data_IF_931140359492
#
_entry.id   IF_931140359492
#
_cell.length_a   1.000
_cell.length_b   1.000
_cell.length_c   1.000
_cell.angle_alpha   90.00
_cell.angle_beta   90.00
_cell.angle_gamma   90.00
#
_symmetry.space_group_name_H-M   'P 1'
#
loop_
_entity.id
_entity.type
_entity.pdbx_description
1 polymer ?
#
# COMPACT_ATOMS: atom_id res chain seq x y z
N UNK A 1 19.67 6.54 -8.38
CA UNK A 1 18.80 7.47 -8.25
C UNK A 1 19.39 9.22 -8.66
N UNK A 2 19.11 10.33 -9.13
CA UNK A 2 19.55 11.21 -9.27
C UNK A 2 19.51 12.19 -8.04
N UNK A 3 20.34 12.69 -7.70
CA UNK A 3 20.78 13.18 -5.89
C UNK A 3 19.44 14.18 -5.67
N UNK A 4 19.05 15.20 -6.75
CA UNK A 4 18.30 16.30 -6.70
C UNK A 4 16.83 16.00 -6.48
N UNK A 5 16.77 14.88 -7.26
CA UNK A 5 15.57 13.90 -6.94
C UNK A 5 15.04 13.13 -5.63
N UNK A 6 16.23 12.64 -4.79
CA UNK A 6 16.13 12.21 -3.93
C UNK A 6 16.01 13.03 -3.11
N UNK A 7 16.06 14.11 -2.80
CA UNK A 7 16.67 15.36 -2.20
C UNK A 7 14.91 15.38 -1.82
N UNK A 8 14.56 15.82 -2.85
CA UNK A 8 12.97 16.35 -3.86
C UNK A 8 11.76 15.65 -2.64
N UNK A 9 12.24 14.05 -3.21
CA UNK A 9 11.33 13.08 -2.22
C UNK A 9 11.41 13.18 -0.71
N UNK A 10 12.85 13.19 -0.24
CA UNK A 10 12.52 12.96 1.11
C UNK A 10 12.26 14.14 1.82
N UNK A 11 12.18 15.27 1.55
CA UNK A 11 11.69 16.67 2.47
C UNK A 11 10.21 16.48 1.58
N UNK A 12 9.65 15.86 0.67
CA UNK A 12 7.75 15.23 0.07
C UNK A 12 7.33 14.79 1.79
N UNK A 13 8.25 13.50 1.95
CA UNK A 13 7.59 12.97 2.68
C UNK A 13 7.77 13.07 4.08
N UNK A 14 9.00 13.95 4.39
CA UNK A 14 9.13 14.81 6.20
C UNK A 14 7.47 15.72 6.16
N UNK A 15 7.29 16.22 5.09
CA UNK A 15 6.40 17.28 5.28
C UNK A 15 4.99 16.28 5.21
N UNK A 16 4.79 15.24 4.88
CA UNK A 16 3.40 14.78 4.54
C UNK A 16 2.97 13.86 5.75
N UNK A 17 3.91 13.87 6.94
CA UNK A 17 4.02 12.58 7.46
C UNK A 17 3.37 13.99 9.37
N UNK A 18 2.46 13.61 9.37
CA UNK A 18 2.09 14.40 10.57
C UNK A 18 2.78 13.99 12.12
N UNK A 19 3.01 14.98 12.80
CA UNK A 19 3.73 14.28 14.13
C UNK A 19 2.65 13.66 14.80
N UNK A 20 1.99 13.46 14.92
CA UNK A 20 0.67 12.52 16.13
C UNK A 20 0.47 11.07 14.86
N UNK A 21 0.34 10.93 13.36
CA UNK A 21 0.04 9.92 12.68
C UNK A 21 1.18 8.74 12.44
N UNK A 22 0.52 7.89 11.88
CA UNK A 22 1.25 6.69 12.07
C UNK A 22 1.86 6.66 10.82
N UNK A 23 3.21 5.60 10.52
CA UNK A 23 4.00 5.89 9.18
C UNK A 23 2.86 5.12 8.26
N UNK A 24 2.24 4.18 8.31
CA UNK A 24 1.45 3.18 7.82
C UNK A 24 -0.36 3.67 7.11
N UNK A 25 -0.20 4.72 8.26
CA UNK A 25 -1.61 5.68 8.27
C UNK A 25 -1.34 6.62 7.06
N UNK A 26 -0.03 7.16 7.02
CA UNK A 26 0.11 8.16 5.72
C UNK A 26 0.58 7.00 4.79
N UNK A 27 1.06 6.20 4.88
CA UNK A 27 1.04 5.46 3.22
C UNK A 27 0.21 5.82 2.51
N UNK A 28 -1.00 5.57 2.48
CA UNK A 28 -2.31 6.03 2.20
C UNK A 28 -2.09 7.46 0.72
N UNK A 29 -1.11 8.44 1.75
CA UNK A 29 -1.45 9.88 0.88
C UNK A 29 -0.17 9.58 -0.29
N UNK A 30 0.59 8.55 -0.15
CA UNK A 30 1.76 7.69 -1.06
C UNK A 30 1.59 7.16 -2.10
N UNK A 31 1.09 5.72 -2.00
CA UNK A 31 0.53 4.90 -2.93
C UNK A 31 -1.13 4.63 -2.52
N UNK A 32 -1.55 4.33 -4.12
CA UNK A 32 -2.74 3.74 -3.80
C UNK A 32 -3.04 2.41 -3.02
N UNK A 33 -4.07 1.59 -2.34
CA UNK A 33 -4.33 0.17 -2.24
C UNK A 33 -3.50 -0.60 -3.65
N UNK A 34 -4.04 -0.11 -4.90
CA UNK A 34 -3.50 -1.10 -5.90
C UNK A 34 -1.95 -1.14 -6.16
N UNK A 35 -1.45 -0.15 -6.32
CA UNK A 35 -0.05 0.00 -6.47
C UNK A 35 0.80 -0.99 -4.65
N UNK A 36 0.08 -1.21 -4.04
CA UNK A 36 1.03 -1.74 -2.99
C UNK A 36 0.53 -3.23 -3.21
N UNK A 37 -0.81 -3.53 -4.04
CA UNK A 37 -1.50 -5.10 -3.66
C UNK A 37 -0.66 -6.07 -4.96
N UNK A 38 0.52 -5.58 -5.57
CA UNK A 38 1.84 -6.75 -6.18
C UNK A 38 2.91 -6.48 -4.95
N UNK A 39 2.68 -6.19 -3.83
CA UNK A 39 4.24 -6.43 -3.02
C UNK A 39 3.54 -7.36 -2.04
N UNK A 40 4.07 -8.02 -1.50
CA UNK A 40 4.50 -8.30 -0.12
C UNK A 40 5.58 -8.30 0.88
N UNK A 41 5.28 -8.34 1.62
CA UNK A 41 6.35 -8.65 2.47
C UNK A 41 7.90 -9.19 2.44
N UNK A 42 7.29 -10.53 2.38
CA UNK A 42 8.85 -11.62 1.76
C UNK A 42 7.81 -12.05 0.20
N UNK A 43 8.73 -12.49 -0.47
CA UNK A 43 8.69 -13.41 -1.52
C UNK A 43 7.65 -14.16 -0.96
N UNK A 44 7.19 -14.95 -1.95
CA UNK A 44 6.34 -15.53 -1.90
C UNK A 44 6.33 -16.93 -2.24
N UNK A 45 6.54 -18.07 -2.34
CA UNK A 45 7.25 -19.09 -3.23
C UNK A 45 6.33 -19.66 -4.03
N UNK A 46 4.77 -18.95 -3.92
CA UNK A 46 3.90 -19.07 -4.91
C UNK A 46 4.34 -18.59 -6.36
N UNK A 47 3.99 -19.41 -7.68
CA UNK A 47 4.90 -19.64 -8.66
C UNK A 47 3.75 -18.23 -9.41
N UNK A 48 2.23 -18.39 -9.70
CA UNK A 48 1.16 -18.16 -10.15
C UNK A 48 1.16 -17.15 -9.17
N UNK A 49 1.71 -16.32 -8.47
CA UNK A 49 1.56 -14.65 -7.81
C UNK A 49 2.72 -14.35 -7.69
N UNK A 50 3.42 -14.17 -8.72
CA UNK A 50 4.82 -13.10 -8.11
C UNK A 50 4.33 -12.03 -7.90
N UNK A 51 4.23 -11.29 -6.92
CA UNK A 51 4.23 -10.18 -5.75
C UNK A 51 5.55 -9.99 -5.45
N UNK A 52 5.88 -9.00 -5.67
CA UNK A 52 7.16 -8.32 -5.81
C UNK A 52 7.34 -8.15 -4.01
N UNK A 53 8.55 -8.16 -3.43
CA UNK A 53 8.74 -7.78 -1.97
C UNK A 53 9.34 -6.75 -1.78
N UNK A 54 8.79 -6.18 -1.06
CA UNK A 54 8.67 -4.63 -0.56
C UNK A 54 10.31 -4.20 0.46
N UNK A 55 10.43 -5.34 1.27
CA UNK A 55 11.85 -5.41 1.38
C UNK A 55 13.23 -4.90 0.28
N UNK A 56 12.96 -5.67 -0.87
CA UNK A 56 13.79 -5.42 -2.03
C UNK A 56 13.48 -4.12 -2.69
N UNK A 57 13.02 -3.20 -2.13
CA UNK A 57 12.65 -1.83 -2.78
C UNK A 57 13.34 -1.18 -2.09
N UNK A 58 14.84 -0.74 -2.01
CA UNK A 58 15.59 0.56 -1.54
C UNK A 58 15.12 1.39 -1.74
N UNK A 59 14.98 1.86 -2.80
CA UNK A 59 14.42 3.42 -3.50
C UNK A 59 13.90 3.87 -2.66
N UNK A 60 12.56 3.39 -1.55
CA UNK A 60 11.20 3.91 -1.31
C UNK A 60 12.10 3.95 0.01
N UNK A 61 12.52 2.68 1.02
CA UNK A 61 13.00 2.55 2.17
C UNK A 61 13.93 3.28 2.72
N UNK A 62 14.98 3.29 2.04
CA UNK A 62 16.10 4.23 2.20
C UNK A 62 15.74 6.51 2.32
N UNK A 63 14.68 6.52 1.79
CA UNK A 63 14.14 8.16 1.57
C UNK A 63 13.68 7.85 2.53
N UNK A 64 12.58 6.80 2.73
CA UNK A 64 11.61 7.38 4.08
C UNK A 64 12.13 6.73 5.97
N UNK A 65 13.43 5.84 5.67
CA UNK A 65 14.42 6.11 7.09
C UNK A 65 15.24 7.65 7.03
N UNK A 66 15.59 8.06 5.91
CA UNK A 66 15.80 9.06 5.76
C UNK A 66 15.10 10.45 6.30
N UNK A 67 14.23 10.67 5.54
CA UNK A 67 13.17 11.39 6.40
C UNK A 67 12.77 11.46 7.64
N UNK A 68 12.28 10.42 8.06
CA UNK A 68 11.83 10.38 9.23
C UNK A 68 12.85 9.77 10.47
N UNK A 69 13.72 9.61 10.64
CA UNK A 69 14.93 9.11 11.31
C UNK A 69 15.33 10.25 12.08
N UNK A 70 15.39 11.49 11.65
CA UNK A 70 15.80 12.81 12.47
C UNK A 70 14.69 13.50 13.51
N UNK A 71 13.61 13.01 12.61
CA UNK A 71 12.41 13.69 13.38
C UNK A 71 11.28 12.67 14.08
N UNK A 72 11.29 11.27 14.06
CA UNK A 72 10.28 9.79 14.93
C UNK A 72 11.30 8.97 15.18
N UNK A 73 12.59 9.29 15.20
CA UNK A 73 13.09 8.44 16.23
C UNK A 73 13.35 6.89 14.90
N UNK A 74 12.78 7.15 13.89
CA UNK A 74 12.61 5.91 12.96
C UNK A 74 13.91 4.79 12.71
N UNK A 75 13.82 3.65 13.06
CA UNK A 75 14.78 2.93 12.73
C UNK A 75 14.02 2.04 11.63
N UNK A 76 14.59 0.72 10.98
CA UNK A 76 14.58 0.28 9.98
C UNK A 76 13.25 -0.97 10.67
N UNK A 77 13.95 -1.45 11.19
CA UNK A 77 12.85 -2.44 11.73
C UNK A 77 11.61 -2.11 12.29
N UNK A 78 10.99 -0.59 12.99
CA UNK A 78 10.00 -0.05 13.11
C UNK A 78 9.30 0.17 11.67
N UNK A 79 9.98 0.71 10.74
CA UNK A 79 9.58 1.03 9.35
C UNK A 79 9.06 -0.04 8.74
N UNK A 80 9.63 -1.15 8.62
CA UNK A 80 9.58 -2.56 8.11
C UNK A 80 7.86 -3.03 9.18
N UNK A 81 7.91 -2.97 10.39
CA UNK A 81 6.38 -3.00 10.80
C UNK A 81 5.66 -2.63 10.17
N UNK A 82 5.55 -0.86 10.34
CA UNK A 82 4.46 -0.14 9.42
C UNK A 82 3.98 -0.55 8.07
N UNK A 83 5.22 -0.50 7.13
CA UNK A 83 5.05 -1.16 5.52
C UNK A 83 3.93 -2.74 6.09
N UNK A 84 4.72 -3.51 6.71
CA UNK A 84 3.37 -4.82 6.78
C UNK A 84 2.15 -4.42 7.36
N UNK A 85 2.08 -3.75 8.00
CA UNK A 85 0.30 -2.91 8.26
C UNK A 85 -0.32 -2.53 6.78
N UNK A 86 0.71 -1.67 6.26
CA UNK A 86 0.06 -0.77 5.22
C UNK A 86 -0.56 -1.73 3.98
N UNK A 87 0.44 -3.00 4.07
CA UNK A 87 0.44 -3.90 2.83
C UNK A 87 -1.13 -4.72 3.24
N UNK A 88 -0.79 -4.96 4.41
CA UNK A 88 -2.27 -5.63 5.06
C UNK A 88 -3.36 -5.30 4.21
N UNK A 89 -3.53 -3.55 4.94
CA UNK A 89 -4.62 -2.73 4.64
C UNK A 89 -4.89 -2.79 3.50
N UNK A 90 -4.10 -2.46 2.58
CA UNK A 90 -4.48 -2.19 0.82
C UNK A 90 -4.37 -3.55 0.61
N UNK A 91 -4.25 -4.65 0.85
CA UNK A 91 -4.74 -6.28 0.24
C UNK A 91 -6.59 -6.43 0.72
N UNK A 92 -6.42 -6.22 1.64
CA UNK A 92 -7.92 -5.81 2.84
C UNK A 92 -8.71 -4.93 1.83
N UNK A 93 -8.52 -3.85 1.56
CA UNK A 93 -9.01 -2.60 0.37
C UNK A 93 -9.65 -3.41 -1.04
N UNK A 94 -8.78 -4.08 -1.51
CA UNK A 94 -8.79 -4.94 -2.71
C UNK A 94 -10.19 -5.86 -2.64
N UNK A 95 -9.19 -6.64 -1.52
CA UNK A 95 -10.15 -7.73 -1.08
C UNK A 95 -12.29 -7.03 -0.83
N UNK A 96 -12.42 -6.62 -0.10
CA UNK A 96 -13.73 -5.73 0.16
C UNK A 96 -13.89 -5.08 -1.45
N UNK A 97 -13.38 -4.33 -2.11
CA UNK A 97 -13.65 -3.85 -3.17
C UNK A 97 -14.50 -4.82 -4.44
N UNK A 98 -13.38 -6.18 -4.39
CA UNK A 98 -13.67 -7.09 -5.31
C UNK A 98 -15.25 -7.65 -4.77
N UNK A 99 -15.05 -7.45 -2.93
CA UNK A 99 -16.30 -8.63 -2.58
C UNK A 99 -17.62 -7.49 -3.18
N UNK A 100 -17.30 -6.25 -2.48
CA UNK A 100 -18.34 -5.58 -3.29
C UNK A 100 -18.80 -4.98 -5.01
N UNK A 101 -17.72 -4.90 -6.03
CA UNK A 101 -17.95 -5.60 -7.17
C UNK A 101 -18.70 -6.86 -7.30
N UNK A 102 -18.57 -8.04 -7.02
CA UNK A 102 -18.90 -9.42 -7.12
C UNK A 102 -20.53 -9.14 -6.82
N UNK A 103 -20.87 -8.39 -5.16
CA UNK A 103 -22.44 -8.43 -4.76
C UNK A 103 -23.33 -7.84 -5.71
N UNK A 104 -22.35 -6.31 -5.83
CA UNK A 104 -23.36 -5.66 -7.27
C UNK A 104 -23.55 -6.24 -8.02
N UNK A 105 -22.76 -6.95 -9.03
CA UNK A 105 -23.02 -8.11 -10.02
C UNK A 105 -24.37 -9.12 -9.91
N UNK A 106 -23.97 -9.65 -8.61
CA UNK A 106 -25.07 -10.82 -8.29
C UNK A 106 -26.42 -10.14 -8.57
N UNK A 107 -26.48 -9.05 -7.29
CA UNK A 107 -27.80 -8.00 -7.83
C UNK A 107 -28.60 -7.78 -9.10
N UNK A 108 -27.50 -7.18 -10.07
CA UNK A 108 -28.04 -6.59 -11.04
C UNK A 108 -28.31 -7.93 -11.97
N UNK A 109 -27.89 -9.41 -12.12
CA UNK A 109 -27.92 -10.12 -12.65
C UNK A 109 -29.32 -10.93 -12.16
N UNK A 110 -29.54 -10.83 -10.89
CA UNK A 110 -30.84 -10.95 -10.53
C UNK A 110 -32.11 -10.09 -10.96
N UNK A 111 -32.07 -9.00 -10.79
CA UNK A 111 -32.69 -8.28 -11.11
C UNK A 111 -32.90 -8.21 -12.78
N UNK A 112 -32.09 -8.49 -13.69
CA UNK A 112 -32.51 -8.64 -14.69
C UNK A 112 -33.67 -9.82 -15.12
N UNK A 113 -32.76 -11.29 -15.02
CA UNK A 113 -33.90 -12.32 -14.74
C UNK A 113 -35.04 -12.29 -14.34
N UNK A 114 -35.29 -11.62 -13.07
CA UNK A 114 -36.48 -10.89 -12.94
C UNK A 114 -37.68 -10.04 -13.95
N UNK A 115 -36.84 -9.35 -14.48
CA UNK A 115 -37.64 -8.58 -15.94
C UNK A 115 -37.61 -9.73 -17.33
N UNK A 116 -37.31 -10.71 -17.23
CA UNK A 116 -37.26 -11.78 -18.34
C UNK A 116 -38.23 -12.56 -18.59
N UNK A 117 -38.85 -12.83 -17.21
CA UNK A 117 -39.52 -13.78 -16.67
C UNK A 117 -41.12 -12.94 -17.01
N UNK A 118 -40.86 -12.30 -17.41
CA UNK A 118 -42.77 -11.69 -17.52
C UNK A 118 -42.54 -11.86 -19.37
#
# INVERSE_FOLDING_TARGET
MNPTVRLQYIRYLALKKPPNERISACFKQFFSPWSLYNFNWQKTADPDRRKQSMREFKLFTECMIEAWSSSHELDEAQLFAELQIALTEAHESINQSHYKRRKRSEMIQMMLRQKFVK
#
